data_IF_628248168862
#
_entry.id   IF_628248168862
#
_cell.length_a   1.000
_cell.length_b   1.000
_cell.length_c   1.000
_cell.angle_alpha   90.00
_cell.angle_beta   90.00
_cell.angle_gamma   90.00
#
_symmetry.space_group_name_H-M   'P 1'
#
loop_
_entity.id
_entity.type
_entity.pdbx_description
1 polymer ?
#
# COMPACT_ATOMS: atom_id res chain seq x y z
N UNK A 1 49.16 24.36 -16.96
CA UNK A 1 48.52 24.86 -16.19
C UNK A 1 47.40 25.51 -16.92
N UNK A 2 47.09 25.31 -18.19
CA UNK A 2 45.69 25.45 -18.87
C UNK A 2 45.12 23.77 -18.86
N UNK A 3 45.48 22.99 -18.73
CA UNK A 3 44.76 21.48 -19.28
C UNK A 3 44.24 20.90 -17.66
N UNK A 4 44.62 21.44 -17.05
CA UNK A 4 44.04 21.08 -15.36
C UNK A 4 42.72 21.72 -14.73
N UNK A 5 42.37 22.87 -15.70
CA UNK A 5 40.99 23.31 -15.39
C UNK A 5 39.92 22.63 -16.21
N UNK A 6 40.12 21.87 -17.53
CA UNK A 6 39.06 21.47 -17.99
C UNK A 6 38.64 20.38 -16.82
N UNK A 7 39.52 19.40 -17.33
CA UNK A 7 38.85 17.96 -15.90
C UNK A 7 38.75 18.61 -14.64
N UNK A 8 38.43 19.45 -13.60
CA UNK A 8 37.80 20.28 -12.59
C UNK A 8 36.44 20.48 -13.10
N UNK A 9 36.03 21.18 -14.37
CA UNK A 9 34.93 21.61 -14.72
C UNK A 9 33.91 20.64 -15.21
N UNK A 10 34.61 19.18 -15.86
CA UNK A 10 33.06 18.27 -16.03
C UNK A 10 33.35 17.62 -14.78
N UNK A 11 34.19 17.59 -13.91
CA UNK A 11 33.13 16.73 -12.77
C UNK A 11 32.53 17.79 -11.90
N UNK A 12 32.29 18.96 -12.29
CA UNK A 12 31.14 19.32 -11.33
C UNK A 12 29.84 19.26 -12.00
N UNK A 13 29.59 19.03 -13.36
CA UNK A 13 28.43 18.86 -13.77
C UNK A 13 27.63 17.60 -13.44
N UNK A 14 28.16 16.51 -12.85
CA UNK A 14 27.86 15.40 -12.68
C UNK A 14 27.11 15.51 -10.78
N UNK A 15 27.63 16.92 -10.55
CA UNK A 15 26.98 16.69 -8.45
C UNK A 15 25.66 17.68 -8.43
N UNK A 16 24.94 17.32 -9.72
CA UNK A 16 23.43 17.82 -9.41
C UNK A 16 22.35 16.57 -9.60
N UNK A 17 22.89 15.41 -9.00
CA UNK A 17 22.37 14.78 -8.64
C UNK A 17 21.54 14.69 -7.64
N UNK A 18 20.00 14.58 -7.86
CA UNK A 18 18.81 14.51 -6.95
C UNK A 18 18.60 15.58 -5.36
N UNK A 19 18.00 16.76 -6.00
CA UNK A 19 17.28 17.37 -4.75
C UNK A 19 16.00 16.09 -4.79
N UNK A 20 16.26 15.54 -3.75
CA UNK A 20 14.73 15.10 -3.29
C UNK A 20 14.36 14.39 -4.05
N UNK A 21 14.63 13.23 -4.38
CA UNK A 21 13.77 12.61 -5.51
C UNK A 21 12.63 11.16 -4.25
N UNK A 22 11.32 11.98 -3.96
CA UNK A 22 10.86 11.54 -2.79
C UNK A 22 10.69 9.73 -3.01
N UNK A 23 10.48 8.91 -2.08
CA UNK A 23 10.32 7.53 -2.54
C UNK A 23 8.69 7.37 -2.82
N UNK A 24 8.32 6.39 -3.66
CA UNK A 24 7.62 6.27 -4.26
C UNK A 24 6.64 5.48 -3.19
N UNK A 25 7.21 4.46 -2.20
CA UNK A 25 6.29 3.72 -1.17
C UNK A 25 7.05 3.79 -0.07
N UNK A 26 7.05 4.32 1.14
CA UNK A 26 7.80 3.80 2.21
C UNK A 26 9.27 4.70 2.05
N UNK A 27 10.22 3.53 2.28
CA UNK A 27 11.81 4.01 1.54
C UNK A 27 11.81 3.54 0.19
N UNK A 28 11.23 2.70 -0.43
CA UNK A 28 11.55 2.48 -2.10
C UNK A 28 11.29 3.36 -2.63
N UNK A 29 11.91 2.54 -4.37
CA UNK A 29 11.48 3.65 -5.63
C UNK A 29 11.18 2.71 -6.67
N UNK A 30 10.24 2.86 -7.69
CA UNK A 30 9.58 2.08 -8.33
C UNK A 30 11.06 2.02 -9.26
N UNK A 31 11.50 0.56 -9.91
CA UNK A 31 12.90 -0.18 -10.37
C UNK A 31 14.67 -0.48 -9.77
N UNK A 32 13.88 -0.26 -8.56
CA UNK A 32 14.87 -0.68 -7.44
C UNK A 32 15.33 -2.40 -7.64
N UNK A 33 16.18 -2.77 -7.29
CA UNK A 33 16.51 -4.16 -7.45
C UNK A 33 16.13 -4.80 -5.87
N UNK A 34 16.21 -6.16 -5.75
CA UNK A 34 15.87 -6.77 -4.87
C UNK A 34 17.04 -6.23 -3.65
N UNK A 35 18.21 -6.43 -3.98
CA UNK A 35 19.76 -6.07 -3.53
C UNK A 35 19.38 -4.49 -2.53
N UNK A 36 19.01 -3.22 -3.83
CA UNK A 36 18.97 -2.02 -3.45
C UNK A 36 17.69 -1.79 -2.32
N UNK A 37 16.29 -2.83 -2.70
CA UNK A 37 14.92 -2.99 -1.41
C UNK A 37 15.66 -3.12 -0.12
N UNK A 38 16.79 -4.16 -0.14
CA UNK A 38 16.89 -4.88 1.20
C UNK A 38 18.09 -3.78 1.72
N UNK A 39 18.94 -2.92 1.19
CA UNK A 39 19.28 -1.80 1.80
C UNK A 39 18.86 -0.58 2.43
N UNK A 40 17.71 -0.40 2.03
CA UNK A 40 16.62 0.72 2.52
C UNK A 40 15.88 0.35 3.51
N UNK A 41 15.10 -1.29 3.13
CA UNK A 41 13.97 -1.68 4.11
C UNK A 41 14.78 -2.09 5.47
N UNK A 42 14.47 -1.45 6.63
CA UNK A 42 14.84 -1.79 7.56
C UNK A 42 13.83 -3.15 8.60
N UNK A 43 12.78 -3.28 7.92
CA UNK A 43 12.27 -4.30 8.52
C UNK A 43 12.58 -5.71 8.63
N UNK A 44 11.66 -6.55 9.39
CA UNK A 44 12.56 -8.36 9.69
C UNK A 44 12.20 -8.67 8.03
N UNK A 45 12.67 -9.15 7.28
CA UNK A 45 12.58 -10.34 6.40
C UNK A 45 12.49 -11.23 6.64
N UNK A 46 10.98 -11.64 6.23
CA UNK A 46 10.51 -13.00 6.22
C UNK A 46 10.30 -13.98 5.41
N UNK A 47 10.32 -13.94 4.24
CA UNK A 47 10.31 -14.56 2.89
C UNK A 47 11.45 -13.63 1.87
N UNK A 48 12.37 -14.47 0.99
CA UNK A 48 12.80 -14.25 0.00
C UNK A 48 12.61 -15.26 -1.36
N UNK A 49 11.81 -14.64 -2.19
CA UNK A 49 11.33 -15.50 -3.26
C UNK A 49 11.87 -15.07 -4.75
N UNK A 50 12.02 -15.60 -6.00
CA UNK A 50 12.78 -14.90 -7.20
C UNK A 50 11.82 -14.00 -7.45
N UNK A 51 10.83 -13.32 -7.11
CA UNK A 51 10.25 -11.86 -7.74
C UNK A 51 9.47 -11.75 -6.52
N UNK A 52 9.72 -11.60 -5.27
CA UNK A 52 9.29 -11.39 -4.49
C UNK A 52 9.97 -10.84 -2.90
N UNK A 53 10.05 -10.21 -2.17
CA UNK A 53 10.70 -9.79 -1.28
C UNK A 53 9.42 -9.77 0.16
N UNK A 54 9.54 -10.50 1.42
CA UNK A 54 8.44 -10.37 2.11
C UNK A 54 9.25 -9.66 3.51
N UNK A 55 8.53 -8.75 4.24
CA UNK A 55 9.00 -8.05 4.96
C UNK A 55 8.07 -8.35 6.11
N UNK A 56 8.16 -8.26 7.51
CA UNK A 56 7.34 -7.85 8.58
C UNK A 56 7.36 -6.32 9.50
N UNK A 57 5.95 -6.06 9.23
CA UNK A 57 6.10 -4.90 9.67
C UNK A 57 5.27 -4.09 10.88
N UNK A 58 4.86 -3.72 11.66
CA UNK A 58 3.85 -3.25 12.68
C UNK A 58 4.16 -3.96 14.00
N UNK A 59 3.23 -4.36 14.86
CA UNK A 59 2.83 -5.36 15.99
C UNK A 59 3.69 -4.78 17.04
N UNK A 60 4.08 -3.30 17.47
CA UNK A 60 4.00 -2.73 19.22
C UNK A 60 3.12 -1.95 19.01
N UNK A 61 1.96 -2.82 19.83
CA UNK A 61 0.70 -2.57 20.62
C UNK A 61 1.04 -1.16 20.87
N UNK A 62 -0.50 -0.03 21.23
CA UNK A 62 -1.06 0.48 22.06
C UNK A 62 -1.84 -0.02 22.00
N UNK A 63 -3.12 -0.39 23.49
CA UNK A 63 -4.40 -0.52 23.43
C UNK A 63 -5.41 0.16 22.54
N UNK A 64 -5.79 0.28 21.48
CA UNK A 64 -6.87 1.18 21.27
C UNK A 64 -7.95 1.38 22.07
N UNK A 65 -8.73 1.78 22.74
CA UNK A 65 -9.41 2.10 23.08
C UNK A 65 -10.45 3.59 21.94
N UNK A 66 -10.60 2.93 20.88
CA UNK A 66 -10.79 4.45 20.13
C UNK A 66 -12.46 5.03 20.66
N UNK A 67 -12.42 5.85 20.91
CA UNK A 67 -13.72 6.50 21.18
C UNK A 67 -13.93 7.81 19.86
N UNK A 68 -14.38 7.39 19.02
CA UNK A 68 -15.13 8.27 17.77
C UNK A 68 -14.90 9.30 18.26
N UNK A 69 -13.92 10.20 18.28
CA UNK A 69 -14.22 11.73 18.69
C UNK A 69 -14.82 12.70 17.30
N UNK A 70 -15.78 13.38 17.23
CA UNK A 70 -16.39 14.60 16.74
C UNK A 70 -15.15 15.50 15.57
N UNK A 71 -15.73 15.14 14.30
CA UNK A 71 -15.19 16.55 13.43
C UNK A 71 -14.30 17.60 14.17
N UNK A 72 -13.11 17.60 14.21
CA UNK A 72 -12.18 19.10 14.24
C UNK A 72 -12.31 19.21 12.87
N UNK A 73 -12.76 20.80 12.59
CA UNK A 73 -12.26 21.85 11.53
C UNK A 73 -10.49 21.96 11.45
N UNK A 74 -10.13 21.60 10.49
CA UNK A 74 -8.39 22.18 10.87
C UNK A 74 -8.18 23.44 9.62
N UNK A 75 -7.23 23.85 9.65
CA UNK A 75 -5.81 24.86 9.03
C UNK A 75 -5.11 24.86 7.83
N UNK A 76 -5.31 25.31 6.82
CA UNK A 76 -4.75 25.03 5.85
C UNK A 76 -2.85 24.93 6.20
N UNK A 77 -2.24 24.37 4.68
CA UNK A 77 -1.12 24.32 4.70
C UNK A 77 -0.14 22.87 5.91
N UNK A 78 -0.49 21.68 4.98
CA UNK A 78 0.53 20.34 5.04
C UNK A 78 1.57 20.27 4.27
N UNK A 79 2.46 19.86 4.33
CA UNK A 79 3.38 19.06 3.16
C UNK A 79 3.11 18.23 2.59
N UNK A 80 2.91 17.61 1.36
CA UNK A 80 2.46 16.55 1.37
C UNK A 80 3.41 15.45 1.34
N UNK A 81 4.01 14.57 2.02
CA UNK A 81 4.86 13.55 2.28
C UNK A 81 4.81 12.15 1.66
N UNK A 82 5.57 11.03 1.77
CA UNK A 82 5.29 9.73 0.63
C UNK A 82 4.39 8.97 1.79
N UNK A 83 3.28 8.24 0.87
CA UNK A 83 2.91 7.32 2.11
C UNK A 83 4.00 6.54 2.65
N UNK A 84 3.82 7.24 4.13
CA UNK A 84 4.36 6.36 5.41
C UNK A 84 3.10 5.48 5.99
N UNK A 85 3.42 4.21 6.03
CA UNK A 85 2.41 3.25 6.88
C UNK A 85 2.45 3.35 8.41
N UNK A 86 1.31 4.07 8.66
CA UNK A 86 1.37 4.06 9.71
C UNK A 86 0.89 2.92 10.91
N UNK A 87 1.60 2.23 11.59
CA UNK A 87 1.61 0.81 12.22
C UNK A 87 -0.10 1.14 13.02
N UNK A 88 -1.28 0.98 13.01
CA UNK A 88 -2.16 1.09 13.91
C UNK A 88 -2.40 -0.39 14.52
N UNK A 89 -1.17 -0.42 14.99
CA UNK A 89 -1.35 -1.48 16.52
C UNK A 89 -1.44 -3.20 15.86
N UNK A 90 -1.76 -2.87 14.60
CA UNK A 90 -1.81 -4.28 13.54
C UNK A 90 -0.21 -4.87 12.90
N UNK A 91 -0.05 -5.68 13.34
CA UNK A 91 0.96 -6.74 12.10
C UNK A 91 0.47 -6.97 10.63
N UNK A 92 1.52 -6.58 9.36
CA UNK A 92 1.22 -6.51 8.40
C UNK A 92 2.82 -7.49 7.55
N UNK A 93 2.54 -7.91 6.87
CA UNK A 93 3.08 -8.32 5.42
C UNK A 93 3.19 -7.63 5.05
N UNK A 94 4.62 -7.07 4.47
CA UNK A 94 5.03 -6.12 3.53
C UNK A 94 5.54 -6.62 2.16
N UNK A 95 5.03 -6.91 1.20
CA UNK A 95 5.45 -7.46 -0.17
C UNK A 95 5.84 -6.39 -0.71
N UNK A 96 7.02 -6.45 -1.70
CA UNK A 96 8.18 -5.77 -2.49
C UNK A 96 7.71 -7.20 -3.94
N UNK A 97 7.41 -6.61 -4.97
CA UNK A 97 6.79 -7.81 -5.96
C UNK A 97 8.28 -6.80 -7.14
N UNK A 98 8.90 -7.62 -7.78
CA UNK A 98 10.05 -7.54 -8.85
C UNK A 98 9.29 -7.89 -10.03
N UNK A 99 9.38 -6.89 -11.41
CA UNK A 99 9.19 -7.27 -12.61
C UNK A 99 10.85 -7.28 -13.34
N UNK A 100 10.40 -7.68 -14.46
CA UNK A 100 12.12 -7.76 -15.28
C UNK A 100 12.61 -6.23 -15.47
N UNK A 101 11.92 -5.28 -15.30
CA UNK A 101 12.79 -3.93 -15.00
C UNK A 101 12.81 -3.12 -13.37
N UNK A 102 12.74 -4.05 -12.19
CA UNK A 102 13.04 -4.22 -11.36
C UNK A 102 11.09 -4.15 -10.24
N UNK A 103 11.21 -3.21 -8.81
CA UNK A 103 10.19 -3.39 -8.35
C UNK A 103 9.53 -2.72 -8.91
N UNK A 104 8.08 -3.19 -8.72
CA UNK A 104 7.05 -2.86 -9.49
C UNK A 104 5.74 -2.98 -9.00
N UNK A 105 5.49 -2.95 -7.66
CA UNK A 105 4.63 -3.43 -6.89
C UNK A 105 4.95 -3.59 -4.62
N UNK A 106 4.12 -3.03 -4.72
CA UNK A 106 3.84 -2.92 -3.49
C UNK A 106 3.07 -3.32 -3.00
N UNK A 107 2.70 -4.47 -1.91
CA UNK A 107 1.45 -5.31 -1.24
C UNK A 107 1.57 -4.70 0.67
N UNK A 108 0.62 -3.93 1.56
CA UNK A 108 0.70 -4.47 2.65
C UNK A 108 -0.50 -4.87 2.80
N UNK A 109 -0.55 -6.39 3.22
CA UNK A 109 -1.29 -7.35 4.01
C UNK A 109 -1.08 -7.14 5.41
N UNK A 110 -2.82 -7.03 5.52
CA UNK A 110 -3.03 -7.62 7.10
C UNK A 110 -3.02 -8.62 7.42
N UNK A 111 -1.40 -8.80 8.55
CA UNK A 111 -1.82 -10.81 8.79
C UNK A 111 -2.47 -11.16 9.73
N UNK A 112 -2.90 -10.34 10.80
CA UNK A 112 -3.80 -10.84 11.76
C UNK A 112 -5.15 -10.79 11.52
N UNK A 113 -5.55 -12.09 11.69
CA UNK A 113 -7.15 -12.15 11.62
C UNK A 113 -7.34 -11.35 13.14
N UNK A 114 -8.68 -10.89 12.30
CA UNK A 114 -9.72 -9.91 13.65
C UNK A 114 -11.10 -11.03 13.68
N UNK A 115 -11.20 -10.50 15.13
CA UNK A 115 -12.18 -11.70 15.90
C UNK A 115 -13.76 -11.01 15.57
N UNK A 116 -14.31 -9.73 14.65
CA UNK A 116 -15.28 -9.45 14.68
C UNK A 116 -15.16 -9.12 13.53
N UNK A 117 -16.08 -9.06 12.13
CA UNK A 117 -16.12 -8.63 10.76
C UNK A 117 -15.99 -6.87 10.82
N UNK A 118 -16.73 -6.27 11.95
CA UNK A 118 -17.12 -5.14 12.20
C UNK A 118 -15.95 -4.50 11.90
N UNK A 119 -14.73 -5.12 12.63
CA UNK A 119 -12.98 -4.03 12.68
C UNK A 119 -12.43 -4.24 11.59
N UNK A 120 -12.96 -5.41 10.90
CA UNK A 120 -12.56 -4.96 9.55
C UNK A 120 -12.74 -3.74 8.66
N UNK A 121 -14.32 -4.05 9.06
CA UNK A 121 -14.95 -2.58 8.92
C UNK A 121 -13.93 -1.01 8.72
N UNK A 122 -14.51 -1.13 10.03
CA UNK A 122 -13.81 0.22 11.09
C UNK A 122 -12.06 0.67 10.12
N UNK A 123 -11.02 -0.82 10.29
CA UNK A 123 -9.50 -0.66 10.04
C UNK A 123 -9.84 0.09 8.26
N UNK A 124 -10.75 -0.79 7.46
CA UNK A 124 -11.06 -0.59 5.70
C UNK A 124 -11.22 1.38 5.86
N UNK A 125 -12.32 1.64 6.60
CA UNK A 125 -12.45 3.05 6.94
C UNK A 125 -11.38 4.04 7.36
N UNK A 126 -10.93 3.13 8.03
CA UNK A 126 -9.57 4.10 8.75
C UNK A 126 -8.79 4.07 7.59
N UNK A 127 -8.44 3.40 6.79
CA UNK A 127 -7.11 3.16 6.05
C UNK A 127 -7.69 3.82 5.18
N UNK A 128 -8.87 4.09 4.42
CA UNK A 128 -9.46 4.95 3.62
C UNK A 128 -8.75 6.47 3.65
N UNK A 129 -9.68 6.95 5.08
CA UNK A 129 -9.22 8.53 5.32
C UNK A 129 -7.81 8.43 5.48
N UNK A 130 -6.76 7.75 5.80
CA UNK A 130 -5.01 8.22 5.45
C UNK A 130 -5.04 8.06 4.71
N UNK A 131 -5.44 7.07 3.35
CA UNK A 131 -4.56 7.31 2.10
C UNK A 131 -5.40 8.74 1.20
N UNK A 132 -6.63 8.77 1.60
CA UNK A 132 -6.96 10.38 1.05
C UNK A 132 -6.37 11.11 1.10
N UNK A 133 -5.78 11.60 2.92
CA UNK A 133 -4.96 12.78 3.33
C UNK A 133 -3.55 12.23 2.28
N UNK A 134 -2.83 11.48 2.39
CA UNK A 134 -1.79 11.69 2.18
C UNK A 134 -1.64 11.02 0.39
N UNK A 135 -2.25 10.63 -0.55
CA UNK A 135 -2.79 10.73 -1.93
C UNK A 135 -3.42 12.44 -2.46
N UNK A 136 -4.03 12.98 -1.43
CA UNK A 136 -5.10 14.22 -1.54
C UNK A 136 -6.56 14.19 -2.69
N UNK A 137 -6.77 13.16 -3.13
CA UNK A 137 -7.74 13.32 -3.98
C UNK A 137 -8.71 11.64 -3.12
N UNK A 138 -9.85 12.54 -2.98
CA UNK A 138 -10.74 11.53 -2.91
C UNK A 138 -10.90 10.16 -3.20
N UNK A 139 -10.53 8.51 -2.60
CA UNK A 139 -11.16 6.86 -3.39
C UNK A 139 -12.16 7.18 -3.96
N UNK A 140 -12.22 6.51 -5.17
CA UNK A 140 -13.26 6.04 -5.86
C UNK A 140 -13.97 4.77 -5.15
N UNK A 141 -14.88 4.45 -4.62
CA UNK A 141 -15.62 3.10 -4.03
C UNK A 141 -15.87 2.39 -5.15
N UNK A 142 -15.58 1.24 -5.52
CA UNK A 142 -15.88 -0.05 -6.00
C UNK A 142 -16.44 -1.25 -4.94
N UNK A 143 -17.84 -1.02 -5.48
CA UNK A 143 -18.47 -2.62 -4.61
C UNK A 143 -18.57 -3.69 -5.69
N UNK A 144 -17.70 -4.97 -5.28
CA UNK A 144 -17.84 -6.05 -6.13
C UNK A 144 -19.05 -7.58 -5.50
N UNK A 145 -19.85 -8.10 -5.95
CA UNK A 145 -20.65 -8.88 -5.69
C UNK A 145 -20.87 -9.98 -6.09
N UNK A 146 -20.19 -11.21 -5.80
CA UNK A 146 -20.29 -12.45 -6.60
C UNK A 146 -21.55 -12.77 -7.37
N UNK A 147 -23.12 -12.17 -7.09
CA UNK A 147 -24.18 -12.41 -7.63
C UNK A 147 -24.79 -10.93 -8.15
N UNK A 148 -25.73 -11.09 -8.83
CA UNK A 148 -26.72 -9.45 -9.45
C UNK A 148 -27.24 -9.01 -8.24
N UNK A 149 -26.97 -9.72 -6.92
CA UNK A 149 -27.57 -8.68 -5.79
C UNK A 149 -26.44 -7.35 -5.35
N UNK A 150 -26.89 -6.30 -5.72
CA UNK A 150 -26.07 -5.14 -5.62
C UNK A 150 -27.30 -4.57 -3.89
N UNK A 151 -26.50 -4.38 -3.01
CA UNK A 151 -27.24 -3.74 -1.56
C UNK A 151 -27.08 -2.53 -2.46
N UNK A 152 -28.18 -1.50 -1.60
CA UNK A 152 -27.54 -0.41 -1.49
C UNK A 152 -26.71 0.25 -0.82
N UNK A 153 -26.37 -0.43 0.53
CA UNK A 153 -25.27 0.00 1.09
C UNK A 153 -24.05 -1.19 1.15
N UNK A 154 -22.93 -0.97 0.45
CA UNK A 154 -22.23 -2.27 0.56
C UNK A 154 -21.78 -2.59 2.26
N UNK A 155 -21.65 -1.47 2.83
CA UNK A 155 -20.80 -1.38 4.28
C UNK A 155 -21.98 -1.71 5.46
N UNK A 156 -23.39 -2.04 4.83
CA UNK A 156 -24.06 -2.42 6.23
C UNK A 156 -24.08 -3.93 6.70
N UNK A 157 -23.48 -4.99 5.96
CA UNK A 157 -23.17 -6.59 6.58
C UNK A 157 -21.84 -6.43 5.70
N UNK A 158 -20.91 -6.32 7.50
CA UNK A 158 -19.76 -6.73 7.10
C UNK A 158 -19.09 -8.29 7.47
N UNK A 159 -20.12 -9.18 7.57
CA UNK A 159 -19.87 -10.49 7.55
C UNK A 159 -19.86 -11.23 6.31
N UNK A 160 -20.98 -10.28 5.86
CA UNK A 160 -21.25 -11.03 4.57
C UNK A 160 -19.77 -10.84 3.60
N UNK A 161 -18.85 -9.94 4.02
CA UNK A 161 -17.80 -9.71 2.89
C UNK A 161 -16.70 -10.59 3.20
N UNK A 162 -16.93 -11.05 5.02
CA UNK A 162 -15.73 -12.28 5.05
C UNK A 162 -15.98 -13.87 4.75
N UNK A 163 -17.40 -13.94 4.38
CA UNK A 163 -18.25 -14.69 3.11
C UNK A 163 -18.10 -15.16 2.14
N UNK A 164 -17.40 -13.78 1.25
CA UNK A 164 -16.83 -13.77 0.11
C UNK A 164 -18.80 -13.31 -0.83
N UNK A 165 -19.51 -12.78 0.03
CA UNK A 165 -20.95 -12.26 -0.73
C UNK A 165 -20.79 -11.56 -1.69
N UNK A 166 -19.92 -10.17 -1.03
CA UNK A 166 -19.13 -8.97 -1.70
C UNK A 166 -18.41 -8.72 -1.57
N UNK A 167 -17.29 -7.96 -2.63
CA UNK A 167 -15.73 -7.24 -1.51
C UNK A 167 -16.23 -5.43 -1.53
N UNK A 168 -15.05 -5.26 -1.43
CA UNK A 168 -15.12 -3.61 -1.13
C UNK A 168 -13.67 -2.97 -1.96
N UNK A 169 -13.75 -2.43 -2.63
CA UNK A 169 -12.34 -1.50 -3.15
C UNK A 169 -12.58 -0.48 -3.19
N UNK A 170 -11.55 0.67 -2.69
CA UNK A 170 -11.04 1.92 -2.69
C UNK A 170 -9.92 1.86 -4.07
N UNK A 171 -9.99 3.01 -4.88
CA UNK A 171 -8.53 3.14 -5.83
C UNK A 171 -8.81 4.69 -5.89
N UNK A 172 -7.59 5.42 -5.07
CA UNK A 172 -7.39 5.96 -5.78
C UNK A 172 -6.68 6.47 -7.61
N UNK A 173 -7.13 7.76 -7.54
CA UNK A 173 -6.78 8.91 -8.85
C UNK A 173 -5.25 9.07 -8.98
N UNK A 174 -4.19 8.50 -9.55
CA UNK A 174 -2.95 8.97 -9.61
C UNK A 174 -3.14 10.45 -10.08
N UNK A 175 -2.76 11.46 -9.18
CA UNK A 175 -2.35 12.75 -9.83
C UNK A 175 -0.88 12.91 -10.15
N UNK A 176 0.15 12.14 -10.14
CA UNK A 176 1.02 12.05 -10.25
C UNK A 176 1.47 11.41 -11.29
N UNK A 177 0.60 10.04 -12.04
CA UNK A 177 0.50 9.13 -12.67
C UNK A 177 1.76 8.51 -12.79
N UNK A 178 2.34 8.10 -11.70
CA UNK A 178 3.56 7.01 -11.39
C UNK A 178 2.59 6.10 -10.36
N UNK A 179 1.89 5.96 -9.77
CA UNK A 179 1.56 4.61 -8.64
C UNK A 179 0.14 4.64 -8.67
N UNK A 180 -0.53 4.13 -9.29
CA UNK A 180 -1.97 3.34 -8.76
C UNK A 180 -2.21 2.89 -7.29
N UNK A 181 -3.09 3.19 -6.65
CA UNK A 181 -3.43 3.00 -4.89
C UNK A 181 -4.47 1.97 -4.71
N UNK A 182 -4.80 1.12 -4.12
CA UNK A 182 -5.78 0.58 -4.21
C UNK A 182 -6.23 -0.12 -2.75
N UNK A 183 -7.07 0.20 -2.34
CA UNK A 183 -6.91 -0.83 -0.36
C UNK A 183 -8.58 -1.15 -0.99
N UNK A 184 -8.26 -2.89 -0.73
CA UNK A 184 -9.17 -4.14 -1.03
C UNK A 184 -9.30 -4.66 0.64
N UNK A 185 -11.02 -4.67 0.73
CA UNK A 185 -11.16 -5.61 2.01
C UNK A 185 -12.34 -6.89 0.96
N UNK A 186 -12.05 -7.89 1.16
CA UNK A 186 -12.71 -9.47 0.47
C UNK A 186 -12.37 -11.00 1.90
N UNK A 187 -13.11 -11.65 1.24
CA UNK A 187 -12.97 -12.85 1.69
C UNK A 187 -11.38 -13.84 1.84
N UNK A 188 -10.60 -14.04 3.03
CA UNK A 188 -9.66 -14.68 2.97
C UNK A 188 -9.98 -16.11 2.79
N UNK A 189 -9.94 -16.21 1.53
CA UNK A 189 -10.22 -17.52 0.82
C UNK A 189 -9.58 -19.18 1.39
N UNK A 190 -8.13 -18.99 2.09
CA UNK A 190 -7.64 -19.74 2.43
C UNK A 190 -7.55 -20.26 4.01
N UNK A 191 -9.14 -19.05 4.83
CA UNK A 191 -8.97 -19.23 5.90
C UNK A 191 -9.69 -20.64 6.15
N UNK A 192 -10.03 -21.10 7.19
CA UNK A 192 -10.70 -22.79 7.46
C UNK A 192 -12.45 -22.17 7.84
N UNK A 193 -12.42 -21.07 8.55
CA UNK A 193 -13.67 -20.12 8.87
C UNK A 193 -14.00 -18.92 8.08
N UNK A 194 -15.11 -18.54 7.65
CA UNK A 194 -15.39 -17.07 7.24
C UNK A 194 -14.37 -15.91 7.95
N UNK A 195 -13.41 -15.72 7.00
CA UNK A 195 -12.24 -14.20 7.65
C UNK A 195 -12.24 -13.31 6.54
N UNK A 196 -11.77 -12.16 7.00
CA UNK A 196 -11.71 -10.91 6.18
C UNK A 196 -9.76 -11.24 5.49
N UNK A 197 -9.55 -10.47 4.37
CA UNK A 197 -8.26 -10.27 4.13
C UNK A 197 -8.90 -8.35 3.32
N UNK A 198 -7.70 -7.58 4.26
CA UNK A 198 -7.33 -6.70 4.34
C UNK A 198 -6.02 -5.85 3.39
N UNK A 199 -6.24 -5.61 2.05
CA UNK A 199 -4.70 -5.59 1.52
C UNK A 199 -4.88 -4.10 0.75
N UNK A 200 -3.50 -3.37 1.19
CA UNK A 200 -3.18 -1.93 0.27
C UNK A 200 -2.12 -2.32 -1.13
N UNK A 201 -2.84 -2.38 -2.13
CA UNK A 201 -2.00 -2.28 -3.25
C UNK A 201 -0.78 -0.75 -4.10
N UNK A 202 -0.01 -0.98 -3.81
CA UNK A 202 0.61 0.12 -4.94
C UNK A 202 1.54 -0.59 -6.37
N UNK A 203 0.68 -0.12 -7.23
CA UNK A 203 1.25 0.04 -8.47
C UNK A 203 1.84 0.84 -9.29
N UNK A 204 2.93 0.57 -9.98
CA UNK A 204 3.89 1.37 -10.71
C UNK A 204 2.97 1.14 -12.18
N UNK A 205 2.56 2.87 -12.60
CA UNK A 205 2.10 2.66 -13.64
C UNK A 205 3.06 2.73 -15.11
N UNK A 206 4.29 3.16 -14.41
CA UNK A 206 5.85 3.19 -15.49
C UNK A 206 6.69 1.59 -15.68
N UNK A 207 6.47 0.93 -14.26
CA UNK A 207 7.34 0.18 -14.52
C UNK A 207 6.23 -1.36 -13.80
N UNK A 208 5.15 -1.83 -15.06
CA UNK A 208 3.97 -2.36 -14.20
C UNK A 208 5.12 -4.16 -14.25
N UNK A 209 4.56 -4.72 -12.91
CA UNK A 209 5.02 -6.15 -12.60
C UNK A 209 3.98 -7.07 -14.16
N UNK A 210 4.17 -8.14 -14.00
CA UNK A 210 3.54 -9.35 -15.26
C UNK A 210 2.16 -9.52 -14.79
N UNK A 211 0.92 -8.91 -15.24
CA UNK A 211 -0.09 -8.94 -14.98
C UNK A 211 -0.95 -10.12 -14.55
N UNK A 212 -0.44 -11.32 -14.80
CA UNK A 212 -1.11 -12.76 -14.07
C UNK A 212 -0.48 -12.50 -12.52
N UNK A 213 0.76 -12.00 -12.82
CA UNK A 213 0.94 -12.06 -11.15
C UNK A 213 0.74 -11.06 -9.93
N UNK A 214 0.20 -9.69 -10.65
CA UNK A 214 -0.43 -9.16 -10.19
C UNK A 214 -1.83 -9.24 -9.84
N UNK A 215 -2.70 -10.11 -10.82
CA UNK A 215 -4.33 -10.44 -10.81
C UNK A 215 -4.20 -11.69 -9.63
N UNK A 216 -3.71 -12.64 -9.35
CA UNK A 216 -2.81 -13.88 -8.72
C UNK A 216 -2.86 -12.83 -7.59
N UNK A 217 -1.93 -12.03 -6.76
CA UNK A 217 -1.76 -11.58 -5.61
C UNK A 217 -2.98 -10.63 -5.14
N UNK A 218 -4.18 -10.13 -6.21
CA UNK A 218 -5.04 -9.28 -5.85
C UNK A 218 -6.03 -10.57 -5.46
N UNK A 219 -6.38 -11.95 -6.01
CA UNK A 219 -7.02 -12.58 -5.92
C UNK A 219 -6.57 -13.78 -4.59
N UNK A 220 -5.69 -13.94 -4.35
CA UNK A 220 -4.72 -14.73 -3.14
C UNK A 220 -4.85 -14.05 -2.08
N UNK A 221 -4.50 -12.48 -1.86
CA UNK A 221 -4.37 -11.79 -0.60
C UNK A 221 -5.04 -10.79 -0.15
#
# INVERSE_FOLDING_TARGET
MRELTLILLTLLIFSACSLWDKPDVRKAKWGMTKEQVKKVENAELVKEGDGILTYRIGGKASPMKVELADVVEIDEEEEVTPPEVESIGYEYDLLYVFGERGLGMVVIHLRESLDEPGHYLELFKQRTNILTKQVGEPAKGVASYKDHQVKANPYEDPAAICKGEHGLQHIWPTEDKRTNVTLELDQNKFAPEPDCNLSIFYESVEIPVDQKLSEQLHEVL
#
